data_IF_021518925027
#
_entry.id   IF_021518925027
#
_cell.length_a   1.000
_cell.length_b   1.000
_cell.length_c   1.000
_cell.angle_alpha   90.00
_cell.angle_beta   90.00
_cell.angle_gamma   90.00
#
_symmetry.space_group_name_H-M   'P 1'
#
loop_
_entity.id
_entity.type
_entity.pdbx_description
1 polymer ?
#
# COMPACT_ATOMS: atom_id res chain seq x y z
N UNK A 1 6.06 -72.52 -30.67
CA UNK A 1 4.56 -73.32 -30.48
C UNK A 1 4.03 -72.79 -29.42
N UNK A 2 2.38 -73.16 -29.72
CA UNK A 2 1.30 -72.63 -28.83
C UNK A 2 1.36 -73.54 -27.86
N UNK A 3 0.53 -73.13 -26.68
CA UNK A 3 -1.05 -73.55 -26.38
C UNK A 3 -1.57 -72.66 -25.96
N UNK A 4 -3.04 -72.05 -26.24
CA UNK A 4 -3.80 -71.20 -25.44
C UNK A 4 -5.03 -72.14 -24.36
N UNK A 5 -5.40 -71.41 -23.02
CA UNK A 5 -6.91 -71.72 -22.62
C UNK A 5 -7.36 -69.91 -22.02
N UNK A 6 -8.15 -69.69 -22.29
CA UNK A 6 -9.93 -70.16 -22.35
C UNK A 6 -10.47 -70.97 -20.73
N UNK A 7 -11.06 -70.27 -19.80
CA UNK A 7 -12.49 -69.99 -19.94
C UNK A 7 -12.88 -69.68 -18.72
N UNK A 8 -14.22 -69.21 -18.19
CA UNK A 8 -15.23 -68.27 -19.04
C UNK A 8 -15.96 -67.10 -18.59
N UNK A 9 -16.79 -67.47 -17.74
CA UNK A 9 -17.80 -66.24 -17.25
C UNK A 9 -18.87 -66.72 -16.00
N UNK A 10 -19.21 -66.02 -15.43
CA UNK A 10 -20.51 -66.06 -14.93
C UNK A 10 -20.81 -64.28 -14.14
N UNK A 11 -22.03 -64.00 -14.11
CA UNK A 11 -23.29 -63.99 -15.21
C UNK A 11 -24.71 -63.10 -14.01
N UNK A 12 -25.35 -62.75 -15.05
CA UNK A 12 -26.62 -61.85 -14.24
C UNK A 12 -26.59 -60.49 -14.35
N UNK A 13 -26.56 -59.22 -14.90
CA UNK A 13 -28.25 -59.19 -15.73
C UNK A 13 -29.75 -59.25 -14.62
N UNK A 14 -30.30 -58.10 -14.46
CA UNK A 14 -31.87 -57.86 -14.31
C UNK A 14 -32.10 -56.48 -15.28
N UNK A 15 -33.03 -56.12 -15.98
CA UNK A 15 -33.20 -55.28 -16.58
C UNK A 15 -35.19 -54.74 -16.20
N UNK A 16 -36.06 -54.07 -16.91
CA UNK A 16 -37.18 -53.48 -16.83
C UNK A 16 -37.57 -52.53 -15.66
N UNK A 17 -38.75 -51.85 -15.61
CA UNK A 17 -39.22 -51.36 -16.86
C UNK A 17 -39.95 -49.57 -16.53
N UNK A 18 -40.08 -49.49 -18.02
CA UNK A 18 -40.46 -48.01 -17.97
C UNK A 18 -41.88 -47.28 -16.87
N UNK A 19 -42.25 -46.12 -16.75
CA UNK A 19 -43.57 -45.66 -16.57
C UNK A 19 -43.24 -44.19 -16.74
N UNK A 20 -44.38 -43.33 -17.58
CA UNK A 20 -44.13 -41.88 -17.71
C UNK A 20 -44.74 -40.63 -16.86
N UNK A 21 -43.93 -39.74 -16.72
CA UNK A 21 -44.17 -38.47 -16.42
C UNK A 21 -43.82 -37.64 -17.01
N UNK A 22 -44.84 -36.50 -18.31
CA UNK A 22 -44.39 -35.37 -19.09
C UNK A 22 -44.52 -34.24 -17.93
N UNK A 23 -43.67 -33.59 -18.00
CA UNK A 23 -43.46 -31.64 -17.53
C UNK A 23 -42.78 -31.32 -18.20
N UNK A 24 -43.67 -30.75 -19.03
CA UNK A 24 -42.98 -29.38 -19.92
C UNK A 24 -42.29 -28.19 -18.99
N UNK A 25 -41.36 -27.88 -19.07
CA UNK A 25 -40.73 -26.61 -18.51
C UNK A 25 -39.76 -26.06 -19.43
N UNK A 26 -40.03 -24.98 -20.08
CA UNK A 26 -39.50 -24.19 -20.85
C UNK A 26 -38.53 -23.06 -20.35
N UNK A 27 -37.12 -22.55 -20.79
CA UNK A 27 -36.42 -21.64 -20.73
C UNK A 27 -35.78 -21.52 -19.37
N UNK A 28 -34.63 -20.65 -19.40
CA UNK A 28 -33.84 -20.70 -18.26
C UNK A 28 -32.43 -21.02 -18.25
N UNK A 29 -31.61 -19.95 -19.27
CA UNK A 29 -30.21 -20.37 -19.73
C UNK A 29 -29.94 -18.92 -18.85
N UNK A 30 -29.01 -19.70 -17.29
CA UNK A 30 -28.17 -18.72 -16.79
C UNK A 30 -26.77 -19.07 -16.46
N UNK A 31 -26.14 -18.14 -17.29
CA UNK A 31 -24.19 -18.82 -16.91
C UNK A 31 -24.58 -19.45 -15.59
N UNK A 32 -23.35 -20.30 -15.77
CA UNK A 32 -22.94 -20.01 -13.98
C UNK A 32 -21.03 -19.72 -14.77
N UNK A 33 -20.74 -18.57 -13.45
CA UNK A 33 -19.48 -18.84 -13.65
C UNK A 33 -18.55 -19.14 -12.29
N UNK A 34 -17.98 -19.95 -11.91
CA UNK A 34 -17.95 -20.12 -10.79
C UNK A 34 -16.57 -19.44 -10.12
N UNK A 35 -16.21 -18.98 -9.04
CA UNK A 35 -15.15 -17.60 -8.99
C UNK A 35 -15.17 -18.44 -7.02
N UNK A 36 -14.31 -19.08 -6.28
CA UNK A 36 -14.32 -19.33 -5.25
C UNK A 36 -14.07 -18.57 -4.41
N UNK A 37 -14.36 -18.24 -2.74
CA UNK A 37 -14.18 -17.47 -1.72
C UNK A 37 -12.85 -16.96 -1.45
N UNK A 38 -12.84 -15.92 -1.16
CA UNK A 38 -12.10 -15.44 -0.17
C UNK A 38 -12.12 -13.80 0.53
N UNK A 39 -12.88 -13.01 1.01
CA UNK A 39 -13.09 -11.83 1.85
C UNK A 39 -14.33 -11.66 2.52
N UNK A 40 -14.40 -12.60 3.49
CA UNK A 40 -15.52 -12.23 4.23
C UNK A 40 -15.60 -12.41 5.77
N UNK A 41 -15.41 -10.94 6.34
CA UNK A 41 -15.13 -10.93 7.69
C UNK A 41 -14.81 -9.16 8.01
N UNK A 42 -15.49 -8.31 7.54
CA UNK A 42 -15.27 -7.31 8.39
C UNK A 42 -16.58 -6.10 8.05
N UNK A 43 -17.78 -6.71 8.43
CA UNK A 43 -18.89 -5.89 8.69
C UNK A 43 -20.24 -6.10 9.59
N UNK A 44 -19.65 -5.79 10.98
CA UNK A 44 -20.63 -5.67 11.79
C UNK A 44 -19.87 -4.51 12.58
N UNK A 45 -21.33 -3.75 13.33
CA UNK A 45 -23.02 -3.77 12.50
C UNK A 45 -23.04 -2.00 12.82
N UNK A 46 -24.47 -1.58 12.15
CA UNK A 46 -24.67 -0.53 11.94
C UNK A 46 -25.94 -0.42 13.18
N UNK A 47 -25.58 0.36 14.62
CA UNK A 47 -26.72 0.61 15.37
C UNK A 47 -26.59 1.68 16.32
N UNK A 48 -27.11 2.58 15.91
CA UNK A 48 -27.70 3.96 16.90
C UNK A 48 -26.72 3.94 18.22
N UNK A 49 -25.76 4.65 18.26
CA UNK A 49 -25.18 5.50 19.52
C UNK A 49 -26.07 7.53 19.54
N UNK A 50 -26.42 7.54 20.10
CA UNK A 50 -26.94 8.92 21.04
C UNK A 50 -26.08 9.76 20.72
N UNK A 51 -26.54 10.92 20.60
CA UNK A 51 -25.71 12.03 20.84
C UNK A 51 -25.05 12.60 22.41
N UNK A 52 -24.31 12.71 22.58
CA UNK A 52 -23.63 12.86 23.80
C UNK A 52 -23.24 14.30 23.43
N UNK A 53 -23.57 15.72 23.99
CA UNK A 53 -23.07 16.76 24.13
C UNK A 53 -21.35 17.14 24.10
N UNK A 54 -20.44 16.52 23.53
CA UNK A 54 -19.31 16.93 23.91
C UNK A 54 -18.30 16.83 22.77
N UNK A 55 -18.40 17.32 21.97
CA UNK A 55 -17.74 17.26 20.43
C UNK A 55 -16.48 16.65 20.51
N UNK A 56 -16.96 15.44 20.05
CA UNK A 56 -15.08 14.46 19.89
C UNK A 56 -14.74 14.79 18.65
N UNK A 57 -13.73 15.57 18.07
CA UNK A 57 -12.90 15.32 16.83
C UNK A 57 -12.87 14.17 16.49
N UNK A 58 -12.66 13.81 14.81
CA UNK A 58 -12.67 12.41 14.54
C UNK A 58 -11.59 12.73 13.41
N UNK A 59 -10.42 11.67 13.04
CA UNK A 59 -9.60 12.20 12.01
C UNK A 59 -10.67 11.31 10.17
N UNK A 60 -10.26 11.91 9.46
CA UNK A 60 -10.81 11.26 8.36
C UNK A 60 -9.67 10.43 8.07
N UNK A 61 -10.52 9.27 6.90
CA UNK A 61 -9.66 8.61 6.25
C UNK A 61 -8.93 9.38 5.14
N UNK A 62 -7.30 9.07 4.43
CA UNK A 62 -6.71 9.68 3.63
C UNK A 62 -7.50 10.11 2.74
N UNK A 63 -7.36 11.37 1.99
CA UNK A 63 -7.92 11.98 0.53
C UNK A 63 -7.09 11.65 0.00
N UNK A 64 -6.82 11.11 -1.87
CA UNK A 64 -5.28 11.11 -2.57
C UNK A 64 -5.80 11.63 -3.71
N UNK A 65 -5.50 13.31 -4.16
CA UNK A 65 -5.61 14.17 -5.57
C UNK A 65 -4.12 14.50 -6.01
N UNK A 66 -3.71 14.41 -6.99
CA UNK A 66 -2.77 15.06 -7.91
C UNK A 66 -1.43 15.15 -7.29
N UNK A 67 -1.23 13.75 -6.24
CA UNK A 67 0.05 13.08 -5.76
C UNK A 67 -0.14 13.89 -3.75
N UNK A 68 -0.79 14.69 -3.33
CA UNK A 68 -1.49 15.36 -2.40
C UNK A 68 -2.12 14.07 -1.45
N UNK A 69 -1.91 14.01 -0.02
CA UNK A 69 -2.76 13.24 0.55
C UNK A 69 -3.17 13.98 1.45
N UNK A 70 -4.05 14.22 1.86
CA UNK A 70 -5.27 14.77 2.64
C UNK A 70 -5.70 14.62 3.80
N UNK A 71 -5.24 14.51 5.38
CA UNK A 71 -5.99 14.09 6.45
C UNK A 71 -6.50 15.35 7.07
N UNK A 72 -7.62 15.57 7.43
CA UNK A 72 -8.86 16.33 8.07
C UNK A 72 -8.84 16.24 9.57
N UNK A 73 -8.80 16.76 10.37
CA UNK A 73 -9.74 16.04 11.58
C UNK A 73 -10.52 17.71 11.96
N UNK A 74 -11.67 17.10 12.16
CA UNK A 74 -13.34 18.20 12.18
C UNK A 74 -13.92 17.15 13.95
N UNK A 75 -14.94 18.17 13.96
CA UNK A 75 -15.76 17.81 15.36
C UNK A 75 -16.99 17.33 14.42
N UNK A 76 -17.43 17.51 13.19
CA UNK A 76 -18.27 16.29 12.88
C UNK A 76 -17.87 15.36 11.96
N UNK A 77 -18.47 13.87 12.26
CA UNK A 77 -17.80 12.59 10.79
C UNK A 77 -18.32 13.44 9.51
N UNK A 78 -17.26 13.78 8.79
CA UNK A 78 -17.26 14.36 7.45
C UNK A 78 -17.66 13.36 6.81
N UNK A 79 -18.85 13.35 5.89
CA UNK A 79 -19.00 12.12 4.62
C UNK A 79 -18.39 12.81 3.66
N UNK A 80 -17.21 12.81 3.16
CA UNK A 80 -16.56 13.65 2.42
C UNK A 80 -16.40 12.20 1.42
N UNK A 81 -17.59 12.47 0.35
CA UNK A 81 -18.25 11.93 -0.82
C UNK A 81 -16.86 11.56 -1.97
N UNK A 82 -15.58 12.03 -1.69
CA UNK A 82 -14.49 11.93 -2.75
C UNK A 82 -14.37 10.16 -2.16
N UNK A 83 -14.78 9.64 -3.82
CA UNK A 83 -14.48 8.46 -4.11
C UNK A 83 -12.65 8.75 -4.60
N UNK A 84 -11.92 8.80 -3.76
CA UNK A 84 -10.22 8.80 -4.19
C UNK A 84 -9.96 7.38 -5.02
N UNK A 85 -9.60 7.58 -6.32
CA UNK A 85 -9.38 6.45 -7.24
C UNK A 85 -7.82 5.67 -6.76
N UNK A 86 -7.03 6.27 -5.75
CA UNK A 86 -5.71 5.87 -5.32
C UNK A 86 -5.70 5.77 -3.83
N UNK A 87 -4.76 4.49 -3.63
CA UNK A 87 -4.88 4.22 -1.98
C UNK A 87 -3.80 4.38 -1.62
N UNK A 88 -2.98 5.27 -2.16
CA UNK A 88 -1.48 5.57 -1.69
C UNK A 88 -0.47 7.28 -2.52
N UNK A 89 0.32 7.66 -1.96
CA UNK A 89 0.87 8.12 -2.84
C UNK A 89 1.95 7.33 -3.25
N UNK A 90 2.46 7.92 -5.09
CA UNK A 90 3.02 7.33 -5.34
C UNK A 90 4.49 8.05 -6.01
N UNK A 91 5.69 8.12 -5.63
CA UNK A 91 6.56 8.59 -6.31
C UNK A 91 7.49 7.93 -7.36
N UNK A 92 8.00 8.52 -8.70
CA UNK A 92 8.42 7.39 -9.71
C UNK A 92 9.02 8.65 -10.26
N UNK A 93 9.58 8.25 -11.82
CA UNK A 93 10.31 8.88 -12.54
C UNK A 93 9.57 9.95 -12.90
N UNK A 94 7.99 9.88 -13.73
CA UNK A 94 7.20 10.71 -14.22
C UNK A 94 6.74 11.68 -12.82
N UNK A 95 6.17 11.46 -11.53
CA UNK A 95 5.83 11.70 -10.26
C UNK A 95 7.22 12.19 -9.47
N UNK A 96 7.94 12.89 -9.25
CA UNK A 96 9.21 13.14 -8.30
C UNK A 96 8.74 13.47 -7.08
N UNK A 97 7.34 14.62 -6.87
CA UNK A 97 7.54 15.48 -5.92
C UNK A 97 5.83 15.23 -5.15
N UNK A 98 5.55 14.73 -3.74
CA UNK A 98 3.91 14.60 -3.39
C UNK A 98 4.20 15.28 -2.45
N UNK A 99 2.69 15.61 -1.31
CA UNK A 99 2.64 16.14 -0.60
C UNK A 99 1.62 15.49 0.60
N UNK A 100 1.96 16.39 2.01
CA UNK A 100 1.08 15.46 2.84
C UNK A 100 0.45 16.91 3.83
N UNK A 101 -0.79 16.55 3.72
CA UNK A 101 -2.36 17.75 4.31
C UNK A 101 -2.44 17.45 5.32
N UNK A 102 -1.95 17.65 6.66
CA UNK A 102 -2.46 17.32 7.80
C UNK A 102 -3.38 18.71 8.51
N UNK A 103 -4.63 18.76 7.84
CA UNK A 103 -5.64 19.55 8.37
C UNK A 103 -6.48 19.76 9.80
N UNK A 104 -6.68 20.91 10.21
CA UNK A 104 -7.77 21.10 11.19
C UNK A 104 -6.63 21.29 12.57
N UNK A 105 -7.10 22.42 13.65
CA UNK A 105 -6.60 22.74 15.05
C UNK A 105 -5.79 21.09 15.37
N UNK A 106 -4.24 22.00 16.03
CA UNK A 106 -3.39 20.52 16.50
C UNK A 106 -3.28 19.38 15.99
N UNK A 107 -3.22 19.58 14.13
CA UNK A 107 -3.46 18.33 13.87
C UNK A 107 -1.69 18.29 13.28
N UNK A 108 -1.01 17.23 13.48
CA UNK A 108 0.32 17.28 13.68
C UNK A 108 0.72 15.63 12.67
N UNK A 109 2.33 16.07 12.04
CA UNK A 109 2.39 14.65 11.11
C UNK A 109 2.96 13.21 12.01
N UNK A 110 3.14 12.40 11.62
CA UNK A 110 3.63 11.03 12.25
C UNK A 110 4.73 10.26 11.33
N UNK A 111 5.68 10.16 11.40
CA UNK A 111 6.68 10.50 12.84
C UNK A 111 6.53 11.96 12.93
N UNK A 112 6.87 12.57 14.25
CA UNK A 112 7.09 13.75 14.37
C UNK A 112 8.25 14.25 13.71
N UNK A 113 7.92 15.75 12.84
CA UNK A 113 8.42 16.42 12.77
C UNK A 113 9.01 15.96 10.86
N UNK A 114 8.29 14.44 10.93
CA UNK A 114 8.81 13.70 9.62
C UNK A 114 10.46 14.15 9.21
N UNK A 115 10.94 13.64 9.95
CA UNK A 115 12.48 13.37 9.84
C UNK A 115 12.83 12.13 9.83
N UNK A 116 12.33 11.11 10.29
CA UNK A 116 11.76 9.96 9.95
C UNK A 116 10.55 9.39 9.18
N UNK A 117 10.86 8.34 8.48
CA UNK A 117 9.25 7.74 8.42
C UNK A 117 9.01 6.19 8.47
N UNK A 118 7.55 5.83 8.37
CA UNK A 118 7.82 4.28 8.76
C UNK A 118 7.60 2.89 7.99
N UNK A 119 8.77 2.58 8.30
CA UNK A 119 9.25 1.25 7.64
C UNK A 119 7.61 0.27 7.66
N UNK A 120 7.27 -0.36 7.00
CA UNK A 120 6.20 -1.43 7.02
C UNK A 120 7.06 -2.70 7.45
N UNK A 121 6.62 -3.46 8.67
CA UNK A 121 6.80 -4.62 8.83
C UNK A 121 6.93 -5.57 8.44
N UNK A 122 8.39 -6.34 7.46
CA UNK A 122 8.11 -7.41 6.95
C UNK A 122 7.64 -8.68 7.00
N UNK A 123 6.63 -9.66 7.17
CA UNK A 123 5.76 -10.54 7.55
C UNK A 123 6.79 -11.72 7.91
N UNK A 124 8.11 -11.70 7.32
CA UNK A 124 9.18 -12.72 7.75
C UNK A 124 10.52 -12.36 8.65
N UNK A 125 10.34 -11.41 8.69
CA UNK A 125 11.69 -11.29 9.20
C UNK A 125 11.50 -10.35 10.87
N UNK A 126 11.54 -11.60 11.60
CA UNK A 126 11.41 -10.66 13.31
C UNK A 126 12.89 -10.67 13.58
N UNK A 127 13.19 -9.52 12.73
CA UNK A 127 15.23 -9.45 13.20
C UNK A 127 14.82 -8.05 14.68
N UNK A 128 14.53 -8.26 15.95
CA UNK A 128 14.83 -7.71 16.91
C UNK A 128 15.66 -6.29 17.10
N UNK A 129 15.46 -5.50 16.36
CA UNK A 129 15.82 -4.39 16.41
C UNK A 129 15.64 -3.43 17.68
N UNK A 130 16.16 -3.87 18.66
CA UNK A 130 15.89 -3.65 20.49
C UNK A 130 15.89 -1.90 20.78
N UNK A 131 16.50 -1.32 19.57
CA UNK A 131 16.35 -0.02 19.97
C UNK A 131 15.87 0.54 18.92
N UNK A 132 15.27 -0.03 17.90
CA UNK A 132 14.84 1.20 16.73
C UNK A 132 13.00 1.65 17.04
N UNK A 133 13.21 2.92 17.26
CA UNK A 133 12.07 3.93 17.36
C UNK A 133 11.09 2.96 16.95
N UNK A 134 9.82 3.53 17.35
CA UNK A 134 8.49 2.42 16.69
C UNK A 134 7.30 3.82 16.38
N UNK A 135 6.76 3.46 15.01
CA UNK A 135 5.99 4.11 14.77
C UNK A 135 4.16 3.92 15.24
N UNK A 136 3.62 5.17 16.08
CA UNK A 136 2.85 4.89 16.67
C UNK A 136 1.85 5.88 16.36
N UNK A 137 0.61 5.20 15.94
CA UNK A 137 -0.62 6.51 15.51
C UNK A 137 -1.90 5.93 16.24
N UNK A 138 -2.18 7.55 16.83
CA UNK A 138 -2.98 7.21 17.86
C UNK A 138 -2.19 6.37 19.26
N UNK A 139 -3.77 5.70 19.34
CA UNK A 139 -3.52 4.03 20.44
C UNK A 139 -2.52 3.13 19.98
N UNK A 140 -2.34 3.24 18.64
CA UNK A 140 -0.84 1.85 18.46
C UNK A 140 0.22 1.91 19.11
N UNK A 141 0.49 3.13 19.78
CA UNK A 141 1.28 2.53 21.05
C UNK A 141 2.13 1.13 21.70
N UNK A 142 0.71 0.53 22.17
CA UNK A 142 0.78 -0.51 22.33
C UNK A 142 1.01 -1.61 21.39
N UNK A 143 0.84 -1.76 20.02
CA UNK A 143 1.04 -2.43 18.77
C UNK A 143 1.56 -1.68 17.84
N UNK A 144 2.94 -1.92 18.07
CA UNK A 144 3.61 -0.73 16.60
C UNK A 144 3.39 -1.46 15.41
N UNK A 145 2.90 -0.25 14.36
CA UNK A 145 3.07 -0.64 13.25
C UNK A 145 4.30 -0.63 12.12
N UNK A 146 4.85 -0.17 12.76
CA UNK A 146 6.19 0.14 11.85
C UNK A 146 7.61 0.28 12.59
N UNK A 147 8.67 0.22 11.94
CA UNK A 147 9.81 0.87 12.75
C UNK A 147 10.82 2.03 11.94
N UNK A 148 10.60 3.17 13.15
CA UNK A 148 11.08 4.38 12.28
C UNK A 148 12.50 4.22 11.66
N UNK A 149 12.63 5.26 10.66
CA UNK A 149 14.46 5.01 9.69
C UNK A 149 14.02 6.09 9.24
N UNK A 150 15.50 6.83 9.08
CA UNK A 150 15.55 8.02 8.18
C UNK A 150 15.61 7.42 6.72
N UNK A 151 14.45 8.60 6.06
CA UNK A 151 14.22 8.38 4.52
C UNK A 151 14.93 8.08 3.37
N UNK A 152 16.47 9.25 3.48
CA UNK A 152 17.50 8.59 3.09
C UNK A 152 18.01 6.93 2.84
N UNK A 153 17.85 6.87 4.50
CA UNK A 153 18.47 5.17 4.42
C UNK A 153 17.73 4.15 4.10
N UNK A 154 16.37 4.46 3.97
CA UNK A 154 15.25 3.40 3.64
C UNK A 154 15.46 3.53 2.24
N UNK A 155 15.64 4.62 1.29
CA UNK A 155 15.92 4.43 -0.35
C UNK A 155 17.16 4.23 -0.50
N UNK A 156 18.34 4.50 0.27
CA UNK A 156 19.69 4.47 -0.42
C UNK A 156 19.96 5.54 -1.14
N UNK A 157 19.63 6.64 -0.59
CA UNK A 157 19.63 7.95 -0.98
C UNK A 157 20.66 9.15 -0.45
N UNK A 158 21.36 10.45 -1.02
CA UNK A 158 21.55 10.97 0.26
C UNK A 158 20.76 11.77 1.07
N UNK A 159 21.34 12.52 2.10
CA UNK A 159 21.02 12.98 3.53
C UNK A 159 20.22 13.81 3.13
N UNK A 160 20.28 14.66 1.81
CA UNK A 160 19.08 15.86 1.25
C UNK A 160 18.33 15.28 1.08
N UNK A 161 17.96 13.92 1.38
CA UNK A 161 16.14 13.21 1.21
C UNK A 161 15.60 13.15 2.42
N UNK A 162 14.84 14.07 2.61
CA UNK A 162 13.68 14.06 3.89
C UNK A 162 12.72 15.05 3.14
N UNK A 163 11.36 14.97 4.30
CA UNK A 163 10.31 15.80 4.10
C UNK A 163 10.44 16.98 4.79
N UNK A 164 10.08 17.77 4.19
CA UNK A 164 10.18 20.17 4.32
C UNK A 164 8.89 19.95 4.89
N UNK A 165 8.57 20.96 5.86
CA UNK A 165 7.44 21.70 6.26
C UNK A 165 7.52 22.48 5.49
N UNK A 166 5.93 23.00 4.77
CA UNK A 166 5.86 24.31 4.26
C UNK A 166 5.91 25.01 5.16
N UNK A 167 6.10 26.74 5.09
CA UNK A 167 5.65 27.78 5.88
C UNK A 167 3.93 27.66 5.63
N UNK A 168 3.44 27.50 6.63
CA UNK A 168 1.48 28.16 6.41
C UNK A 168 1.69 30.13 6.91
N UNK A 169 0.89 30.22 5.29
CA UNK A 169 0.35 31.76 5.95
C UNK A 169 -0.13 32.12 7.50
N UNK A 170 -0.18 32.98 7.97
CA UNK A 170 -0.61 32.75 9.11
C UNK A 170 -2.21 33.61 9.30
N UNK A 171 -3.00 32.59 8.61
CA UNK A 171 -4.42 32.27 8.51
C UNK A 171 -5.60 31.93 9.39
N UNK A 172 -4.84 30.80 10.77
CA UNK A 172 -5.72 30.84 12.16
C UNK A 172 -6.08 29.05 11.86
N UNK A 173 -5.00 28.57 13.09
CA UNK A 173 -5.29 27.41 13.01
C UNK A 173 -5.57 25.95 11.92
N UNK A 174 -4.61 26.89 10.66
CA UNK A 174 -4.08 26.01 9.80
C UNK A 174 -3.36 24.72 10.41
N UNK A 175 -3.48 23.67 10.30
CA UNK A 175 -2.45 22.22 10.51
C UNK A 175 -0.78 22.57 9.39
N UNK A 176 -0.49 20.79 9.67
CA UNK A 176 0.48 21.28 9.15
C UNK A 176 0.69 20.49 7.10
N UNK A 177 1.21 21.47 6.81
CA UNK A 177 1.98 21.14 5.11
C UNK A 177 2.79 20.42 5.10
N UNK A 178 3.65 19.44 4.47
CA UNK A 178 4.83 18.47 4.52
C UNK A 178 5.13 18.27 2.99
N UNK A 179 6.01 18.51 2.28
CA UNK A 179 6.50 18.33 0.55
C UNK A 179 7.57 17.19 1.22
N UNK A 180 7.62 15.86 -0.41
CA UNK A 180 8.81 15.31 -0.47
C UNK A 180 9.12 15.86 -1.73
N UNK A 181 10.49 16.05 -2.47
CA UNK A 181 10.84 15.92 -3.73
C UNK A 181 12.38 15.15 -3.72
N UNK A 182 11.90 14.68 -4.50
CA UNK A 182 13.17 13.48 -5.23
C UNK A 182 14.13 13.97 -5.91
N UNK A 183 14.78 13.43 -7.16
CA UNK A 183 15.35 13.22 -8.50
C UNK A 183 15.66 11.71 -8.54
N UNK A 184 16.18 11.96 -9.91
CA UNK A 184 16.28 10.54 -10.49
C UNK A 184 17.46 10.00 -9.67
N UNK A 185 17.94 10.35 -9.31
CA UNK A 185 19.05 9.59 -8.53
C UNK A 185 19.06 8.69 -7.03
N UNK A 186 17.41 9.59 -6.87
CA UNK A 186 16.94 9.47 -5.34
C UNK A 186 15.86 7.93 -5.37
N UNK A 187 15.72 8.26 -6.53
CA UNK A 187 14.74 6.85 -6.31
C UNK A 187 15.64 5.65 -6.08
N UNK A 188 14.98 4.36 -5.07
CA UNK A 188 16.00 3.44 -5.08
C UNK A 188 15.65 2.57 -5.63
N UNK A 189 16.55 1.16 -6.26
CA UNK A 189 17.36 0.28 -6.91
C UNK A 189 15.62 -0.77 -6.70
N UNK A 190 14.52 -0.85 -5.52
CA UNK A 190 14.17 -2.00 -5.31
C UNK A 190 12.74 -0.97 -4.93
N UNK A 191 11.24 -1.43 -5.44
CA UNK A 191 10.07 -0.69 -5.33
C UNK A 191 10.13 -0.59 -3.54
N UNK A 192 10.12 0.47 -2.87
CA UNK A 192 10.32 0.92 -1.54
C UNK A 192 9.25 1.77 -0.75
N UNK A 193 7.96 0.93 -0.12
CA UNK A 193 6.85 1.15 0.76
C UNK A 193 7.36 1.68 1.93
N UNK A 194 6.89 2.82 2.13
CA UNK A 194 6.65 3.35 3.59
C UNK A 194 5.72 4.04 4.10
N UNK A 195 5.53 4.18 5.08
CA UNK A 195 4.09 5.34 5.38
C UNK A 195 4.62 6.26 6.20
N UNK A 196 3.38 7.51 6.72
CA UNK A 196 3.58 8.31 7.21
C UNK A 196 2.33 8.69 7.55
N UNK A 197 1.62 9.62 8.26
CA UNK A 197 0.34 10.35 8.34
C UNK A 197 0.04 11.85 9.20
N UNK A 198 -0.75 11.63 9.74
CA UNK A 198 -0.98 12.95 10.56
C UNK A 198 -2.12 12.07 12.04
N UNK A 199 -2.26 13.00 13.06
CA UNK A 199 -2.90 12.64 14.26
C UNK A 199 -3.35 13.88 14.98
N UNK A 200 -3.88 13.87 16.04
CA UNK A 200 -4.46 14.50 16.90
C UNK A 200 -3.22 14.80 17.72
N UNK A 201 -2.35 16.41 17.84
CA UNK A 201 -1.48 16.29 19.19
C UNK A 201 -2.83 15.92 20.55
N UNK A 202 -3.99 16.21 20.90
CA UNK A 202 -4.08 16.13 21.92
C UNK A 202 -4.82 14.38 22.62
N UNK A 203 -5.00 13.34 21.24
CA UNK A 203 -5.18 12.65 21.41
C UNK A 203 -3.37 11.64 21.66
N UNK A 204 -2.49 11.78 21.97
CA UNK A 204 -1.09 11.94 21.92
C UNK A 204 -1.53 11.28 24.02
N UNK A 205 -2.40 12.43 24.54
CA UNK A 205 -3.08 12.08 25.60
C UNK A 205 -3.96 11.39 26.31
N UNK A 206 -5.32 11.14 25.48
CA UNK A 206 -6.22 10.86 24.95
C UNK A 206 -6.66 9.17 24.80
N UNK A 207 -7.28 8.30 25.77
CA UNK A 207 -7.92 7.08 24.60
C UNK A 207 -8.87 7.62 23.55
N UNK A 208 -8.89 7.82 22.82
CA UNK A 208 -9.89 7.85 21.72
C UNK A 208 -8.77 6.84 20.64
N UNK A 209 -9.93 6.58 19.59
CA UNK A 209 -9.36 5.09 18.58
C UNK A 209 -9.51 5.56 16.85
N UNK A 210 -9.80 7.13 17.23
CA UNK A 210 -10.56 7.40 15.37
C UNK A 210 -9.16 8.65 15.33
N UNK A 211 -8.12 9.17 15.68
CA UNK A 211 -7.53 10.41 16.12
C UNK A 211 -6.00 10.06 15.00
N UNK A 212 -6.26 8.72 14.25
CA UNK A 212 -4.73 9.42 13.46
C UNK A 212 -5.62 8.47 11.94
N UNK A 213 -4.72 9.48 11.02
CA UNK A 213 -4.77 9.26 9.62
C UNK A 213 -3.43 8.31 8.71
N UNK A 214 -2.93 7.19 8.23
CA UNK A 214 -2.19 6.63 7.81
C UNK A 214 -2.24 6.71 6.39
N UNK A 215 -0.93 7.29 5.98
CA UNK A 215 -0.99 7.29 4.73
C UNK A 215 0.71 6.44 3.54
N UNK A 216 -0.12 5.62 3.30
CA UNK A 216 1.33 5.13 2.68
C UNK A 216 1.23 5.59 1.52
N UNK A 217 3.07 5.42 1.21
CA UNK A 217 3.67 5.60 0.38
C UNK A 217 4.34 4.75 -0.59
N UNK A 218 4.33 5.09 -1.62
CA UNK A 218 5.03 3.97 -2.64
C UNK A 218 6.31 4.58 -3.31
N UNK A 219 7.54 4.53 -3.36
CA UNK A 219 8.56 5.15 -3.79
C UNK A 219 8.83 3.64 -5.48
N UNK A 220 8.60 3.98 -6.19
CA UNK A 220 9.09 3.23 -7.53
C UNK A 220 10.72 3.09 -7.81
N UNK A 221 10.68 2.12 -8.07
CA UNK A 221 12.60 1.77 -8.66
C UNK A 221 12.54 2.73 -9.69
N UNK A 222 13.82 3.06 -9.22
CA UNK A 222 14.27 3.85 -11.00
C UNK A 222 14.44 3.09 -11.92
N UNK A 223 14.26 2.92 -13.52
CA UNK A 223 14.22 2.66 -14.47
C UNK A 223 15.89 2.04 -14.85
N UNK A 224 16.18 0.79 -14.60
CA UNK A 224 17.81 0.33 -15.21
C UNK A 224 18.07 0.64 -16.71
N UNK A 225 19.05 1.47 -16.50
CA UNK A 225 19.98 2.41 -17.37
C UNK A 225 21.35 2.01 -17.64
N UNK A 226 22.02 2.51 -19.11
CA UNK A 226 23.07 2.12 -19.76
C UNK A 226 23.76 4.00 -19.96
N UNK A 227 24.95 4.36 -19.03
CA UNK A 227 25.52 5.68 -19.44
C UNK A 227 26.93 5.14 -19.32
N UNK A 228 27.53 5.98 -21.03
CA UNK A 228 29.06 5.63 -20.55
C UNK A 228 29.98 4.21 -20.32
N UNK A 229 28.96 3.25 -20.67
CA UNK A 229 29.63 1.39 -20.66
C UNK A 229 29.37 0.89 -19.10
N UNK A 230 28.81 1.71 -18.35
CA UNK A 230 28.07 1.64 -16.82
C UNK A 230 26.85 1.11 -17.47
N UNK A 231 26.45 -0.33 -16.98
CA UNK A 231 24.48 -0.74 -17.22
C UNK A 231 24.66 -0.76 -15.52
N UNK A 232 23.40 0.33 -14.89
CA UNK A 232 23.38 0.40 -13.53
C UNK A 232 21.97 -0.52 -13.82
N UNK A 233 21.30 -1.36 -12.81
CA UNK A 233 20.50 -2.14 -12.87
C UNK A 233 19.44 -1.71 -11.97
N UNK A 234 18.40 -2.17 -11.58
CA UNK A 234 16.88 -1.72 -10.90
C UNK A 234 15.89 -2.97 -11.11
N UNK A 235 15.20 -3.22 -9.70
CA UNK A 235 14.47 -4.07 -9.89
C UNK A 235 12.88 -3.65 -9.29
N UNK A 236 12.74 -2.89 -9.59
CA UNK A 236 11.42 -2.77 -9.62
C UNK A 236 10.46 -3.19 -10.40
N UNK A 237 9.19 -3.32 -10.46
CA UNK A 237 8.32 -3.95 -11.39
C UNK A 237 8.46 -3.43 -12.74
N UNK A 238 8.82 -2.05 -12.72
CA UNK A 238 8.90 -1.60 -13.66
C UNK A 238 9.83 -1.05 -14.06
N UNK A 239 10.87 -1.57 -13.78
CA UNK A 239 12.52 -1.12 -13.64
C UNK A 239 13.00 -1.38 -14.93
N UNK A 240 12.71 -2.65 -15.66
CA UNK A 240 13.02 -3.77 -16.80
C UNK A 240 12.30 -3.57 -17.96
N UNK A 241 11.44 -3.29 -18.64
CA UNK A 241 10.82 -2.68 -19.57
C UNK A 241 11.18 -3.75 -21.10
N UNK A 242 12.40 -3.22 -20.84
CA UNK A 242 13.69 -4.32 -22.05
C UNK A 242 14.72 -4.52 -21.69
N UNK A 243 15.43 -5.44 -22.29
CA UNK A 243 16.92 -5.81 -21.99
C UNK A 243 18.02 -4.74 -21.94
N UNK A 244 18.84 -4.21 -20.92
CA UNK A 244 20.05 -3.12 -21.45
C UNK A 244 20.95 -3.66 -22.65
N UNK A 245 20.91 -2.94 -23.62
CA UNK A 245 22.21 -3.16 -24.39
C UNK A 245 23.30 -2.04 -24.25
N UNK A 246 24.28 -2.32 -24.49
CA UNK A 246 25.96 -2.02 -24.58
C UNK A 246 26.88 -2.51 -25.31
N UNK A 247 27.19 -1.45 -25.89
CA UNK A 247 28.21 -1.51 -27.23
C UNK A 247 29.80 -1.40 -26.65
N UNK A 248 30.29 -2.27 -27.19
CA UNK A 248 31.38 -2.86 -27.19
C UNK A 248 32.66 -2.34 -28.10
N UNK A 249 33.30 -1.07 -28.19
CA UNK A 249 34.10 -0.90 -28.99
C UNK A 249 35.61 -0.94 -28.58
N UNK A 250 36.78 -0.90 -29.69
CA UNK A 250 38.10 -0.55 -29.55
C UNK A 250 38.39 0.61 -28.46
N UNK A 251 38.03 1.33 -28.28
CA UNK A 251 37.91 2.70 -27.81
C UNK A 251 37.10 2.28 -26.37
N UNK A 252 35.86 1.69 -26.17
CA UNK A 252 35.03 1.45 -24.88
C UNK A 252 35.29 0.12 -25.05
N UNK A 253 36.15 -0.31 -24.48
CA UNK A 253 36.81 -2.34 -24.38
C UNK A 253 36.08 -2.84 -23.31
N UNK A 254 35.71 -2.18 -22.50
CA UNK A 254 35.36 -2.24 -20.96
C UNK A 254 33.44 -2.01 -20.30
N UNK A 255 32.87 -2.56 -19.77
CA UNK A 255 31.89 -2.75 -18.96
C UNK A 255 31.54 -3.07 -17.65
N UNK A 256 31.14 -1.70 -17.36
CA UNK A 256 30.96 -1.76 -15.64
C UNK A 256 29.10 -2.14 -15.71
N UNK A 257 29.05 -3.25 -14.39
CA UNK A 257 27.66 -3.70 -14.45
C UNK A 257 27.44 -3.01 -12.91
N UNK A 258 26.47 -2.30 -12.75
CA UNK A 258 26.14 -1.96 -11.37
C UNK A 258 25.10 -2.82 -10.69
N UNK A 259 24.98 -3.73 -9.52
CA UNK A 259 23.59 -4.30 -9.17
C UNK A 259 23.16 -3.50 -7.69
#
# INVERSE_FOLDING_TARGET
MARTQKMRRLGGWFRSRVSKLMTICFSGVALFSAGQAVAEKLREGILNRRLEEGGTLTMSEPQFDNGVATCSLSAAAATSDVQSAAAALTLSKDMLSVELQCSGAKNIAVPKDLTNVCKPKDAATTTKHRTAEKCKFGKSAQSPEGDEIALHTLLGAGERVKWIQKTQAKTGDDGQTWSLTLTEEDLPLKDTPFFVGCQSEDSVAKSASNDSCKVPVHVEARPSAVADNVATCAYGQKSNGQALEVEVTAEKNFVTVEC
#
